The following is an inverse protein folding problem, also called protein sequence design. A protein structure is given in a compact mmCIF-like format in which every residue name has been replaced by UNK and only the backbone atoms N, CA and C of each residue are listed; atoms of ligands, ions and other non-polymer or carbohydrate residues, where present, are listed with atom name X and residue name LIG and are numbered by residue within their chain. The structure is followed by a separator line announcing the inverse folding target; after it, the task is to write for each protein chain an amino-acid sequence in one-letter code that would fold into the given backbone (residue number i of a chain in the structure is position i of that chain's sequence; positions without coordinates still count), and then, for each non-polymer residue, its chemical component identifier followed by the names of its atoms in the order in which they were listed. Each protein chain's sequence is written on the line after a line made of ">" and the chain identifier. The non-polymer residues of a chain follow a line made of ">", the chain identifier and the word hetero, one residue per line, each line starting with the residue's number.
data_IF_707156229336
#
_entry.id   IF_707156229336
#
_cell.length_a   1.000
_cell.length_b   1.000
_cell.length_c   1.000
_cell.angle_alpha   90.00
_cell.angle_beta   90.00
_cell.angle_gamma   90.00
#
_symmetry.space_group_name_H-M   'P 1'
#
loop_
_entity.id
_entity.type
_entity.pdbx_description
1 polymer ?
#
# COMPACT_ATOMS: atom_id res chain seq x y z
N UNK A 1 46.85 -47.02 -27.85
CA UNK A 1 46.82 -45.59 -27.65
C UNK A 1 45.51 -45.13 -27.36
N UNK A 2 44.59 -44.96 -26.37
CA UNK A 2 43.24 -44.72 -26.45
C UNK A 2 42.59 -43.10 -25.90
N UNK A 3 41.62 -43.14 -26.98
CA UNK A 3 41.15 -41.60 -27.86
C UNK A 3 39.92 -41.34 -26.45
N UNK A 4 40.47 -40.67 -25.53
CA UNK A 4 38.80 -40.33 -24.82
C UNK A 4 38.29 -39.44 -25.19
N UNK A 5 36.79 -40.08 -25.42
CA UNK A 5 35.76 -39.32 -25.85
C UNK A 5 35.55 -37.94 -24.68
N UNK A 6 35.79 -36.60 -25.25
CA UNK A 6 35.11 -36.02 -24.42
C UNK A 6 33.73 -35.42 -24.49
N UNK A 7 33.07 -35.88 -23.34
CA UNK A 7 31.10 -35.65 -23.47
C UNK A 7 31.16 -33.98 -22.91
N UNK A 8 31.03 -33.09 -23.98
CA UNK A 8 30.24 -31.90 -23.94
C UNK A 8 29.26 -31.52 -23.18
N UNK A 9 29.16 -31.48 -21.61
CA UNK A 9 27.76 -31.31 -21.37
C UNK A 9 27.41 -29.90 -21.74
N UNK A 10 26.35 -29.85 -22.65
CA UNK A 10 25.13 -28.45 -22.91
C UNK A 10 24.62 -28.19 -21.50
N UNK A 11 25.05 -26.87 -20.96
CA UNK A 11 24.46 -26.39 -19.84
C UNK A 11 22.71 -25.44 -20.67
N UNK A 12 22.28 -26.57 -19.94
CA UNK A 12 20.72 -25.87 -20.52
C UNK A 12 20.34 -24.73 -19.64
N UNK A 13 20.40 -23.30 -20.00
CA UNK A 13 20.36 -22.41 -19.37
C UNK A 13 18.24 -22.73 -19.28
N UNK A 14 18.08 -22.98 -18.31
CA UNK A 14 16.58 -22.92 -18.50
C UNK A 14 16.08 -21.77 -17.81
N UNK A 15 15.19 -21.09 -18.74
CA UNK A 15 14.27 -20.18 -18.80
C UNK A 15 13.66 -20.05 -17.99
N UNK A 16 13.55 -19.95 -16.67
CA UNK A 16 13.20 -19.28 -15.30
C UNK A 16 11.98 -18.33 -15.95
N UNK A 17 10.32 -18.85 -16.32
CA UNK A 17 9.70 -18.02 -16.53
C UNK A 17 9.47 -17.02 -15.39
N UNK A 18 8.75 -15.89 -15.93
CA UNK A 18 8.70 -15.12 -15.68
C UNK A 18 7.40 -15.41 -14.50
N UNK A 19 6.53 -16.12 -14.07
CA UNK A 19 5.73 -16.79 -13.28
C UNK A 19 6.22 -16.98 -11.74
N UNK A 20 8.33 -17.42 -11.94
CA UNK A 20 8.72 -18.24 -11.06
C UNK A 20 9.07 -17.25 -10.16
N UNK A 21 9.48 -15.50 -10.64
CA UNK A 21 10.03 -14.66 -10.37
C UNK A 21 8.86 -13.65 -9.37
N UNK A 22 7.53 -13.97 -9.32
CA UNK A 22 6.17 -13.61 -9.11
C UNK A 22 5.75 -14.15 -7.54
N UNK A 23 6.47 -15.24 -7.34
CA UNK A 23 6.18 -16.12 -6.14
C UNK A 23 7.76 -16.13 -5.00
N UNK A 24 8.39 -15.34 -5.76
CA UNK A 24 9.60 -14.93 -4.80
C UNK A 24 9.88 -13.46 -3.62
N UNK A 25 8.41 -13.35 -3.25
CA UNK A 25 8.27 -11.91 -2.27
C UNK A 25 7.34 -12.48 -1.32
N UNK A 26 8.09 -13.82 -0.73
CA UNK A 26 7.63 -13.84 0.70
C UNK A 26 9.13 -14.20 1.60
N UNK A 27 9.22 -13.74 2.66
CA UNK A 27 10.48 -13.78 3.67
C UNK A 27 10.31 -15.51 3.83
N UNK A 28 11.01 -15.94 4.03
CA UNK A 28 11.00 -17.62 4.77
C UNK A 28 10.22 -17.58 5.87
N UNK A 29 10.11 -16.50 6.52
CA UNK A 29 8.80 -16.46 7.66
C UNK A 29 7.15 -15.96 7.35
N UNK A 30 7.21 -15.60 5.84
CA UNK A 30 5.87 -14.77 5.70
C UNK A 30 5.75 -13.13 6.27
N UNK A 31 6.75 -12.97 7.02
CA UNK A 31 6.77 -11.46 7.37
C UNK A 31 7.01 -10.34 6.76
N UNK A 32 6.12 -10.00 6.57
CA UNK A 32 6.54 -8.57 5.44
C UNK A 32 7.59 -7.76 6.89
N UNK A 33 8.82 -7.60 5.90
CA UNK A 33 9.70 -5.97 6.10
C UNK A 33 9.69 -4.82 5.76
N UNK A 34 9.38 -3.59 6.37
CA UNK A 34 9.07 -2.42 5.99
C UNK A 34 10.51 -1.81 5.39
N UNK A 35 10.53 -1.26 4.70
CA UNK A 35 11.94 -0.41 4.24
C UNK A 35 11.88 0.85 3.98
N UNK A 36 12.25 1.67 4.01
CA UNK A 36 12.48 3.18 4.15
C UNK A 36 12.00 3.75 2.63
N UNK A 37 11.41 4.90 2.90
CA UNK A 37 11.12 5.10 1.49
C UNK A 37 12.66 5.80 0.75
N UNK A 38 12.60 5.17 -0.07
CA UNK A 38 13.26 5.41 -1.72
C UNK A 38 13.52 5.68 -2.53
N UNK A 39 13.47 7.08 -2.75
CA UNK A 39 12.89 7.76 -4.05
C UNK A 39 13.66 7.44 -5.63
N UNK A 40 14.68 7.00 -5.37
CA UNK A 40 15.55 6.14 -7.02
C UNK A 40 15.05 5.08 -7.31
N UNK A 41 13.97 4.04 -6.64
CA UNK A 41 12.94 2.80 -6.90
C UNK A 41 11.64 2.80 -6.88
N UNK A 42 10.89 4.23 -6.09
CA UNK A 42 9.86 4.18 -6.00
C UNK A 42 9.40 4.86 -7.50
N UNK A 43 8.23 4.41 -7.66
CA UNK A 43 7.59 4.75 -9.12
C UNK A 43 6.04 4.41 -9.22
N UNK A 44 5.52 5.50 -10.00
CA UNK A 44 4.26 5.32 -10.24
C UNK A 44 4.59 5.43 -11.74
N UNK A 45 3.58 4.26 -12.65
CA UNK A 45 3.66 4.19 -13.64
C UNK A 45 2.30 3.82 -14.11
N UNK A 46 1.73 4.50 -15.09
CA UNK A 46 0.62 5.11 -16.13
C UNK A 46 0.36 6.19 -15.54
N UNK A 47 -1.15 6.43 -15.84
CA UNK A 47 -1.83 7.62 -15.13
C UNK A 47 -3.44 7.21 -14.42
N UNK A 48 -3.93 7.78 -13.41
CA UNK A 48 -5.12 7.53 -13.25
C UNK A 48 -6.70 7.73 -13.80
N UNK A 49 -6.64 7.37 -14.84
CA UNK A 49 -8.15 7.31 -16.12
C UNK A 49 -9.45 6.66 -15.25
N UNK A 50 -10.46 7.50 -15.02
CA UNK A 50 -11.71 6.99 -14.78
C UNK A 50 -12.79 7.29 -14.77
N UNK A 51 -13.83 6.42 -14.47
CA UNK A 51 -14.89 6.81 -14.75
C UNK A 51 -16.05 6.43 -13.45
N UNK A 52 -16.96 7.49 -13.07
CA UNK A 52 -17.51 7.52 -11.81
C UNK A 52 -18.98 6.33 -11.80
N UNK A 53 -18.75 5.77 -10.94
CA UNK A 53 -20.14 4.44 -10.83
C UNK A 53 -21.18 5.49 -10.64
N UNK A 54 -22.18 5.63 -11.76
CA UNK A 54 -23.48 6.18 -11.12
C UNK A 54 -24.42 5.21 -10.35
N UNK A 55 -25.28 5.56 -9.45
CA UNK A 55 -25.84 4.98 -8.23
C UNK A 55 -26.52 6.01 -7.87
N UNK A 56 -27.64 5.34 -7.18
CA UNK A 56 -28.49 6.14 -6.34
C UNK A 56 -28.71 5.71 -4.71
N UNK A 57 -27.34 5.10 -4.65
CA UNK A 57 -26.93 5.11 -2.93
C UNK A 57 -25.65 5.94 -2.75
N UNK A 58 -26.50 6.96 -2.16
CA UNK A 58 -25.53 7.81 -1.37
C UNK A 58 -24.23 7.80 -0.96
N UNK A 59 -24.11 6.15 -0.60
CA UNK A 59 -22.72 5.22 -0.08
C UNK A 59 -21.79 5.21 -0.85
N UNK A 60 -22.50 4.71 -2.10
CA UNK A 60 -21.99 4.21 -3.60
C UNK A 60 -21.09 5.15 -4.33
N UNK A 61 -21.90 6.54 -4.28
CA UNK A 61 -21.58 7.57 -5.32
C UNK A 61 -20.10 7.74 -5.10
N UNK A 62 -19.30 7.67 -3.99
CA UNK A 62 -17.72 8.04 -4.79
C UNK A 62 -17.07 6.94 -5.04
N UNK A 63 -17.87 5.74 -5.98
CA UNK A 63 -16.63 5.29 -6.47
C UNK A 63 -16.22 5.30 -7.62
N UNK A 64 -15.26 5.02 -8.01
CA UNK A 64 -15.51 5.18 -9.61
C UNK A 64 -13.99 3.67 -10.02
N UNK A 65 -14.37 3.68 -11.36
CA UNK A 65 -13.82 2.46 -11.83
C UNK A 65 -12.60 2.62 -12.62
N UNK A 66 -11.49 2.25 -12.59
CA UNK A 66 -10.32 2.49 -13.81
C UNK A 66 -10.48 2.03 -14.61
N UNK A 67 -10.32 2.72 -15.75
CA UNK A 67 -9.88 2.59 -17.59
C UNK A 67 -9.15 1.86 -18.01
N UNK A 68 -7.59 2.68 -17.10
CA UNK A 68 -5.92 2.21 -17.73
C UNK A 68 -5.63 1.15 -16.29
N UNK A 69 -4.57 0.46 -16.23
CA UNK A 69 -3.90 -0.14 -15.52
C UNK A 69 -3.07 0.88 -14.72
N UNK A 70 -3.20 1.25 -13.54
CA UNK A 70 -1.74 1.97 -12.76
C UNK A 70 -1.30 1.01 -12.11
N UNK A 71 0.42 1.26 -11.86
CA UNK A 71 1.37 0.26 -11.29
C UNK A 71 2.12 1.05 -10.61
N UNK A 72 2.43 0.71 -9.51
CA UNK A 72 3.70 1.25 -8.20
C UNK A 72 4.44 -0.11 -7.93
N UNK A 73 5.81 0.88 -8.07
CA UNK A 73 6.94 -0.33 -7.77
C UNK A 73 7.41 0.69 -6.37
N UNK A 74 7.50 -0.25 -5.66
CA UNK A 74 7.69 0.17 -3.66
C UNK A 74 9.26 0.65 -3.61
N UNK A 75 9.57 0.81 -2.59
CA UNK A 75 11.26 0.76 -2.07
C UNK A 75 11.38 -0.14 -2.13
N UNK A 76 10.99 -1.77 -1.52
CA UNK A 76 11.87 -2.88 -1.72
C UNK A 76 11.70 -3.41 -2.92
N UNK A 77 11.41 -2.81 -4.36
CA UNK A 77 11.63 -3.34 -5.26
C UNK A 77 10.20 -4.38 -5.64
N UNK A 78 9.09 -4.29 -5.38
CA UNK A 78 7.90 -5.15 -5.03
C UNK A 78 7.24 -4.17 -5.98
N UNK A 79 6.32 -4.83 -7.24
CA UNK A 79 5.46 -4.33 -8.16
C UNK A 79 4.06 -4.07 -7.86
N UNK A 80 3.10 -3.56 -7.61
CA UNK A 80 1.75 -3.34 -7.15
C UNK A 80 1.07 -3.08 -8.46
N UNK A 81 -0.31 -3.72 -8.66
CA UNK A 81 -1.06 -2.95 -9.33
C UNK A 81 -2.49 -3.17 -9.20
N UNK A 82 -3.01 -1.73 -9.60
CA UNK A 82 -4.56 -1.26 -9.86
C UNK A 82 -4.80 -1.62 -10.98
N UNK A 83 -5.56 -2.85 -11.30
CA UNK A 83 -5.42 -3.50 -13.24
C UNK A 83 -6.98 -2.15 -13.51
N UNK A 84 -7.31 -2.57 -14.70
CA UNK A 84 -8.26 -1.80 -15.04
C UNK A 84 -9.64 -2.21 -15.28
N UNK A 85 -10.83 -2.12 -14.32
CA UNK A 85 -11.74 -2.42 -14.56
C UNK A 85 -11.74 -2.29 -12.48
N UNK A 86 -11.10 -2.61 -12.22
CA UNK A 86 -11.01 -2.31 -10.11
C UNK A 86 -11.86 -0.83 -10.06
N UNK A 87 -12.53 -1.20 -9.06
CA UNK A 87 -13.35 -0.14 -8.41
C UNK A 87 -12.79 0.64 -7.25
N UNK A 88 -12.90 1.53 -6.97
CA UNK A 88 -12.23 2.35 -5.83
C UNK A 88 -12.70 3.15 -5.19
N UNK A 89 -13.06 3.38 -3.90
CA UNK A 89 -13.64 3.73 -3.01
C UNK A 89 -13.18 4.77 -1.84
N UNK A 90 -12.16 4.93 -1.82
CA UNK A 90 -11.44 5.59 -0.92
C UNK A 90 -11.64 5.29 0.45
N UNK A 91 -12.55 4.41 0.79
CA UNK A 91 -12.79 4.37 1.74
C UNK A 91 -11.87 3.57 3.00
N UNK A 92 -11.13 3.11 2.60
CA UNK A 92 -10.37 2.44 3.69
C UNK A 92 -9.31 3.13 4.61
N UNK A 93 -9.46 4.34 4.69
CA UNK A 93 -8.75 5.43 5.14
C UNK A 93 -10.31 6.09 6.46
N UNK A 94 -9.92 6.18 7.85
CA UNK A 94 -10.95 7.04 8.32
C UNK A 94 -11.10 8.52 7.71
N UNK A 95 -12.50 8.97 7.75
CA UNK A 95 -13.12 10.32 6.62
C UNK A 95 -12.10 11.29 7.64
N UNK A 96 -11.97 11.45 9.11
CA UNK A 96 -11.60 12.38 9.60
C UNK A 96 -10.38 12.94 9.02
N UNK A 97 -9.34 11.93 8.75
CA UNK A 97 -8.10 12.29 8.05
C UNK A 97 -8.38 12.25 6.88
N UNK A 98 -9.26 12.92 6.04
CA UNK A 98 -9.34 13.23 4.61
C UNK A 98 -9.66 14.68 4.85
N UNK A 99 -10.13 15.52 6.14
CA UNK A 99 -9.93 17.06 6.25
C UNK A 99 -8.84 17.17 6.45
N UNK A 100 -7.73 16.25 7.38
CA UNK A 100 -6.07 17.01 7.62
C UNK A 100 -5.18 16.89 6.36
N UNK A 101 -5.20 15.80 5.17
CA UNK A 101 -4.18 15.39 4.03
C UNK A 101 -4.83 16.08 2.88
N UNK A 102 -6.20 16.18 2.78
CA UNK A 102 -6.97 16.27 1.26
C UNK A 102 -7.80 15.29 1.60
N UNK A 103 -8.96 15.19 0.62
CA UNK A 103 -9.70 13.87 -0.23
C UNK A 103 -8.77 13.00 -0.58
N UNK A 104 -9.39 11.49 -0.82
CA UNK A 104 -8.78 10.45 -1.53
C UNK A 104 -8.90 10.49 -2.85
N UNK A 105 -9.57 12.23 -3.61
CA UNK A 105 -9.99 12.04 -4.92
C UNK A 105 -8.86 13.42 -5.32
N UNK A 106 -8.80 14.27 -4.55
CA UNK A 106 -8.18 15.66 -4.41
C UNK A 106 -7.11 16.13 -4.01
N UNK A 107 -6.45 15.17 -2.72
CA UNK A 107 -5.40 15.17 -2.30
C UNK A 107 -3.82 14.55 -2.92
N UNK A 108 -2.59 15.05 -3.07
CA UNK A 108 -1.65 14.48 -3.48
C UNK A 108 -1.27 12.88 -3.35
N UNK A 109 -2.23 12.05 -2.38
CA UNK A 109 -2.06 10.88 -2.56
C UNK A 109 -3.13 10.32 -3.12
N UNK A 110 -4.00 10.41 -3.92
CA UNK A 110 -4.73 10.04 -4.95
C UNK A 110 -3.92 8.65 -5.51
N UNK A 111 -3.29 8.40 -6.34
CA UNK A 111 -2.61 7.66 -6.74
C UNK A 111 -2.44 6.64 -5.92
N UNK A 112 -1.51 6.84 -4.59
CA UNK A 112 -1.28 6.12 -3.86
C UNK A 112 -2.87 4.60 -2.86
N UNK A 113 -3.88 5.94 -2.64
CA UNK A 113 -4.83 5.68 -2.35
C UNK A 113 -6.06 4.20 -3.26
N UNK A 114 -5.50 4.32 -4.68
CA UNK A 114 -5.96 3.67 -5.70
C UNK A 114 -5.39 2.20 -5.94
N UNK A 115 -3.72 2.15 -5.41
CA UNK A 115 -3.21 0.71 -4.89
C UNK A 115 -3.78 0.60 -3.52
N UNK A 116 -4.10 0.91 -2.79
CA UNK A 116 -4.51 0.69 -1.52
C UNK A 116 -5.69 0.23 -1.50
N UNK A 117 -6.56 0.92 -1.94
CA UNK A 117 -7.99 0.30 -1.74
C UNK A 117 -7.99 -1.50 -2.89
N UNK A 118 -7.28 -1.38 -3.87
CA UNK A 118 -7.12 -2.50 -4.41
C UNK A 118 -6.82 -3.44 -4.12
N UNK A 119 -5.98 -3.44 -2.75
CA UNK A 119 -5.06 -4.45 -1.86
C UNK A 119 -6.06 -4.45 -0.67
N UNK A 120 -6.70 -3.72 -0.10
CA UNK A 120 -7.54 -4.02 0.77
C UNK A 120 -8.94 -5.12 0.57
N UNK A 121 -8.97 -4.52 -0.66
CA UNK A 121 -10.26 -5.09 -1.53
C UNK A 121 -10.48 -7.03 -1.45
N UNK A 122 -8.86 -7.02 -2.64
CA UNK A 122 -8.59 -8.24 -3.18
C UNK A 122 -7.70 -9.32 -1.60
N UNK A 123 -6.89 -8.51 -0.98
CA UNK A 123 -6.33 -8.93 0.04
C UNK A 123 -5.42 -10.20 -0.21
N UNK A 124 -4.21 -9.87 -1.79
CA UNK A 124 -3.47 -10.66 -1.85
C UNK A 124 -2.27 -10.76 -1.77
N UNK A 125 -2.45 -9.68 -0.43
CA UNK A 125 -1.18 -9.28 0.44
C UNK A 125 -1.53 -9.17 1.82
N UNK A 126 -0.31 -9.37 2.31
CA UNK A 126 -0.94 -9.12 4.41
C UNK A 126 -1.18 -7.45 4.38
N UNK A 127 -2.30 -7.38 5.36
CA UNK A 127 -2.47 -5.77 5.90
C UNK A 127 -1.55 -5.09 6.03
N UNK A 128 -0.44 -5.91 6.77
CA UNK A 128 0.94 -4.81 7.38
C UNK A 128 1.50 -4.51 6.22
N UNK A 129 2.00 -5.75 4.84
CA UNK A 129 2.01 -4.64 3.85
C UNK A 129 1.43 -3.63 3.19
N UNK A 130 0.16 -4.27 2.72
CA UNK A 130 -0.74 -3.64 1.92
C UNK A 130 -0.70 -1.57 2.87
N UNK A 131 -0.56 -1.65 4.16
CA UNK A 131 -0.57 -0.18 5.08
C UNK A 131 0.93 0.62 4.87
N UNK A 132 1.67 -0.55 4.90
CA UNK A 132 3.31 0.14 4.22
C UNK A 132 3.52 1.19 3.25
N UNK A 133 3.31 -0.06 2.04
CA UNK A 133 3.40 0.05 0.72
C UNK A 133 2.34 1.31 0.42
N UNK A 134 1.21 1.76 1.32
CA UNK A 134 0.66 2.73 1.01
C UNK A 134 1.04 3.94 1.82
N UNK A 135 2.07 4.20 2.82
CA UNK A 135 2.96 5.28 3.32
C UNK A 135 4.33 5.69 2.07
N UNK A 136 4.73 4.54 1.70
CA UNK A 136 5.18 4.76 0.67
C UNK A 136 5.05 5.50 -0.65
N UNK A 137 4.11 4.78 -1.15
CA UNK A 137 3.26 5.52 -2.43
C UNK A 137 2.37 7.44 -1.80
N UNK A 138 2.55 7.18 -0.42
CA UNK A 138 2.17 8.69 -0.48
C UNK A 138 3.67 9.36 -0.49
N UNK A 139 4.62 8.84 -0.14
CA UNK A 139 5.82 9.68 -0.06
C UNK A 139 6.33 9.68 -1.44
N UNK A 140 6.43 8.84 -2.48
CA UNK A 140 6.36 9.08 -3.71
C UNK A 140 5.15 10.28 -4.58
N UNK A 141 3.77 9.75 -3.79
CA UNK A 141 2.84 11.04 -4.47
C UNK A 141 3.44 12.61 -3.96
N UNK A 142 4.57 12.45 -3.15
CA UNK A 142 4.70 14.09 -2.87
C UNK A 142 4.28 14.33 -1.48
N UNK A 143 3.87 13.73 -0.71
CA UNK A 143 3.11 14.13 0.83
C UNK A 143 4.68 13.92 1.84
N UNK A 144 4.99 15.17 2.15
CA UNK A 144 5.79 15.17 3.35
C UNK A 144 5.88 14.08 4.41
N UNK A 145 6.77 14.19 4.66
CA UNK A 145 7.41 13.49 5.73
C UNK A 145 5.90 12.80 7.07
N UNK A 146 6.02 13.88 7.64
CA UNK A 146 4.93 13.81 8.91
C UNK A 146 3.38 13.59 8.33
N UNK A 147 2.61 14.01 6.73
CA UNK A 147 1.45 13.73 6.13
C UNK A 147 1.79 12.11 5.86
N UNK A 148 2.85 11.87 5.41
CA UNK A 148 3.37 10.09 4.69
C UNK A 148 2.94 9.28 6.43
N UNK A 149 3.58 9.82 7.37
CA UNK A 149 3.30 9.35 9.05
C UNK A 149 2.07 9.10 9.24
N UNK A 150 1.41 10.14 9.61
CA UNK A 150 -0.03 10.43 9.42
C UNK A 150 -1.06 9.26 8.94
N UNK A 151 -0.90 9.26 7.60
CA UNK A 151 -1.76 8.33 6.45
C UNK A 151 -1.51 6.93 6.79
N UNK A 152 -0.10 6.50 7.20
CA UNK A 152 0.29 5.48 7.87
C UNK A 152 -0.50 4.90 9.20
N UNK A 153 -0.34 5.73 10.36
CA UNK A 153 -0.84 5.81 11.47
C UNK A 153 -2.75 4.95 11.59
N UNK A 154 -2.72 6.44 10.64
CA UNK A 154 -4.24 6.07 10.65
C UNK A 154 -4.89 4.71 9.60
N UNK A 155 -4.10 4.30 8.59
CA UNK A 155 -5.14 2.65 8.32
C UNK A 155 -4.41 1.94 9.07
N UNK A 156 -2.92 1.96 9.58
CA UNK A 156 -2.55 0.61 10.72
C UNK A 156 -3.34 0.73 11.77
N UNK A 157 -3.81 1.92 12.41
CA UNK A 157 -4.84 1.57 13.51
C UNK A 157 -5.95 1.28 13.69
N UNK A 158 -6.51 2.01 12.32
CA UNK A 158 -8.30 2.09 12.20
C UNK A 158 -8.72 1.63 10.70
N UNK A 159 -7.79 1.40 9.89
CA UNK A 159 -7.72 0.62 9.02
C UNK A 159 -8.53 -0.76 8.89
N UNK A 160 -8.79 -1.30 7.44
CA UNK A 160 -9.39 -2.99 7.72
C UNK A 160 -8.20 -3.95 7.83
N UNK A 161 -8.42 -4.92 8.91
CA UNK A 161 -7.36 -5.72 9.24
C UNK A 161 -7.80 -7.28 8.50
N UNK A 162 -7.11 -8.46 7.63
CA UNK A 162 -7.41 -9.73 7.83
C UNK A 162 -6.26 -10.57 8.13
N UNK A 163 -6.85 -11.88 7.74
CA UNK A 163 -5.72 -12.87 8.33
C UNK A 163 -5.10 -13.30 7.03
N UNK A 164 -3.99 -14.10 6.99
CA UNK A 164 -3.25 -15.37 6.40
C UNK A 164 -4.35 -16.23 4.82
N UNK A 165 -5.61 -15.66 5.42
CA UNK A 165 -6.85 -16.78 4.23
C UNK A 165 -7.24 -15.84 4.01
N UNK A 166 -6.85 -14.18 3.73
CA UNK A 166 -7.77 -13.10 3.48
C UNK A 166 -9.35 -12.95 3.84
N UNK A 167 -9.39 -13.56 5.09
CA UNK A 167 -10.41 -13.29 5.57
C UNK A 167 -10.51 -11.36 6.72
N UNK A 168 -12.09 -11.01 6.46
CA UNK A 168 -11.72 -9.93 7.10
C UNK A 168 -11.90 -10.18 8.81
N UNK A 169 -11.31 -9.55 9.53
CA UNK A 169 -10.69 -9.93 10.75
C UNK A 169 -11.48 -8.10 11.40
N UNK A 170 -11.29 -7.46 10.65
CA UNK A 170 -11.65 -6.02 11.45
C UNK A 170 -12.14 -4.96 10.73
N UNK A 171 -13.03 -4.27 10.36
CA UNK A 171 -13.60 -3.33 9.58
C UNK A 171 -12.67 -1.50 9.47
N UNK A 172 -12.89 -0.85 8.66
CA UNK A 172 -12.56 0.39 9.17
C UNK A 172 -12.90 0.80 10.25
N UNK A 173 -12.25 1.65 11.39
CA UNK A 173 -12.28 2.02 12.44
C UNK A 173 -12.87 3.19 12.23
N UNK A 174 -14.13 4.14 13.03
CA UNK A 174 -14.03 5.10 13.26
C UNK A 174 -13.01 6.16 14.33
N UNK A 175 -12.65 7.08 13.86
CA UNK A 175 -12.09 7.66 14.41
C UNK A 175 -12.26 8.89 15.08
N UNK A 176 -12.66 9.58 16.64
CA UNK A 176 -13.04 10.95 16.86
C UNK A 176 -11.84 11.79 16.84
N UNK A 177 -12.38 13.05 16.40
CA UNK A 177 -11.49 14.34 16.22
C UNK A 177 -10.56 14.89 16.49
N UNK A 178 -10.75 14.73 18.36
CA UNK A 178 -9.46 15.16 19.24
C UNK A 178 -8.44 14.00 18.86
N UNK A 179 -8.92 12.70 18.99
CA UNK A 179 -7.66 11.60 18.61
C UNK A 179 -7.28 12.05 17.58
N UNK A 180 -7.60 12.15 16.00
CA UNK A 180 -7.62 12.52 15.03
C UNK A 180 -6.24 13.60 14.98
N UNK A 181 -6.46 15.07 15.32
CA UNK A 181 -5.82 16.13 15.84
C UNK A 181 -4.86 15.70 16.54
N UNK A 182 -4.57 15.32 17.69
CA UNK A 182 -3.60 14.85 18.68
C UNK A 182 -2.42 13.47 17.62
N UNK A 183 -2.97 13.07 17.15
CA UNK A 183 -2.12 12.24 15.74
C UNK A 183 -1.87 13.05 14.49
N UNK A 184 -2.58 13.99 14.33
CA UNK A 184 -1.78 15.16 13.24
C UNK A 184 -0.83 15.94 13.72
N UNK A 185 -0.61 16.64 15.20
CA UNK A 185 0.14 17.40 15.88
C UNK A 185 0.97 16.50 16.22
N UNK A 186 1.00 15.41 17.06
CA UNK A 186 2.24 14.54 16.82
C UNK A 186 3.29 14.18 15.37
N UNK A 187 2.66 13.50 14.60
CA UNK A 187 3.34 13.36 13.05
C UNK A 187 4.02 14.80 12.33
N UNK A 188 3.27 15.63 12.82
CA UNK A 188 3.66 17.11 12.25
C UNK A 188 5.00 17.41 13.20
N UNK A 189 4.62 17.31 14.67
CA UNK A 189 6.12 17.79 15.60
C UNK A 189 7.35 16.60 15.15
N UNK A 190 7.29 15.01 14.66
CA UNK A 190 8.22 14.41 14.61
C UNK A 190 7.96 13.59 12.98
N UNK A 191 8.31 14.64 12.25
CA UNK A 191 8.19 14.19 10.87
C UNK A 191 9.17 13.06 10.38
N UNK A 192 10.49 13.15 10.84
CA UNK A 192 11.39 12.17 10.91
C UNK A 192 11.79 10.56 12.11
N UNK A 193 10.01 10.32 11.78
CA UNK A 193 10.11 9.04 12.79
C UNK A 193 10.87 7.63 11.85
N UNK A 194 11.33 7.06 12.46
CA UNK A 194 11.86 5.66 11.48
C UNK A 194 10.85 4.67 11.80
N UNK A 195 11.22 3.63 11.12
CA UNK A 195 9.71 2.07 10.59
C UNK A 195 9.76 2.03 11.92
N UNK A 196 10.57 1.33 13.20
CA UNK A 196 10.28 0.89 14.58
C UNK A 196 9.57 1.67 15.67
N UNK A 197 9.47 3.42 14.97
CA UNK A 197 9.03 4.37 15.82
C UNK A 197 7.67 4.03 15.44
N UNK A 198 7.11 3.99 14.18
CA UNK A 198 5.87 4.04 13.94
C UNK A 198 4.95 2.84 14.36
N UNK A 199 6.05 1.53 14.10
CA UNK A 199 5.04 0.34 14.41
C UNK A 199 4.87 0.07 15.70
N UNK A 200 6.16 0.49 16.55
CA UNK A 200 5.79 0.71 18.24
C UNK A 200 5.09 1.64 18.86
N UNK A 201 4.39 2.45 17.88
CA UNK A 201 3.67 3.46 18.65
C UNK A 201 2.28 2.95 18.53
N UNK A 202 1.90 2.97 20.22
CA UNK A 202 0.58 2.34 20.52
C UNK A 202 -0.31 3.63 20.22
N UNK A 203 -2.06 2.89 19.93
CA UNK A 203 -2.54 3.70 19.91
C UNK A 203 -3.02 4.52 20.56
N UNK A 204 -3.00 3.76 22.12
CA UNK A 204 -3.55 4.11 23.16
C UNK A 204 -2.96 5.57 23.54
N UNK A 205 -1.69 6.23 23.24
CA UNK A 205 -1.10 6.95 22.90
C UNK A 205 -2.17 8.66 22.95
N UNK A 206 -3.03 8.18 21.94
CA UNK A 206 -4.09 9.41 21.86
C UNK A 206 -5.45 9.37 22.15
N UNK A 207 -5.66 7.92 23.27
CA UNK A 207 -6.85 7.83 23.47
C UNK A 207 -6.90 8.39 25.15
N UNK A 208 -5.69 8.93 25.58
CA UNK A 208 -5.65 9.40 27.21
C UNK A 208 -6.01 10.87 27.34
#
# INVERSE_FOLDING_TARGET
>A
MSLKKRTVVMLAVSTVSVAAFALQLRSPTGQFDPVDYNPDLAEFRGTVKAEWIRTNDPKEAKKFKLLDTVEYTASNGSLWKADSGSEIDGASIPRIFWTLVGAPTTGLYRDASVIHDVYCDNRERSWEETHWVFHDACREAGLGPWKANLMYLAVFHYGPIWDIEGDLRRGVQSVNEETAEKMRDFCRDNPNLTIEELRLLDPRVWEI
#
